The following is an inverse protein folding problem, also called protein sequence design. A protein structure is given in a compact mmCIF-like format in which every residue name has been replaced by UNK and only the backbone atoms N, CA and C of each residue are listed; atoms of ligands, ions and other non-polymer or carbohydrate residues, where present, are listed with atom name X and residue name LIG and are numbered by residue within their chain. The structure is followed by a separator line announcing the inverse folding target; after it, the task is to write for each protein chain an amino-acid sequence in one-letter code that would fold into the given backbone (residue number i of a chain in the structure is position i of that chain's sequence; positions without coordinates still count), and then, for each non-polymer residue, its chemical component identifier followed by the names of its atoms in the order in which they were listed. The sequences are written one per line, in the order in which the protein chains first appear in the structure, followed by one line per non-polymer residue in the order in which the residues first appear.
data_IF_525660809767
#
_entry.id   IF_525660809767
#
_cell.length_a   1.000
_cell.length_b   1.000
_cell.length_c   1.000
_cell.angle_alpha   90.00
_cell.angle_beta   90.00
_cell.angle_gamma   90.00
#
_symmetry.space_group_name_H-M   'P 1'
#
loop_
_entity.id
_entity.type
_entity.pdbx_description
1 polymer ?
#
# COMPACT_ATOMS: atom_id res chain seq x y z
N UNK A 1 -14.97 -0.31 27.63
CA UNK A 1 -13.65 0.80 27.48
C UNK A 1 -13.41 2.20 28.48
N UNK A 2 -14.33 1.81 29.18
CA UNK A 2 -14.10 2.67 30.19
C UNK A 2 -12.48 3.37 30.58
N UNK A 3 -12.47 5.19 30.95
CA UNK A 3 -10.79 5.87 30.52
C UNK A 3 -10.07 4.72 30.00
N UNK A 4 -10.70 4.81 28.69
CA UNK A 4 -9.00 4.46 27.51
C UNK A 4 -9.31 5.94 26.66
N UNK A 5 -8.15 5.95 26.30
CA UNK A 5 -7.42 7.02 25.12
C UNK A 5 -7.92 6.49 23.62
N UNK A 6 -8.47 7.07 23.03
CA UNK A 6 -8.95 6.43 21.76
C UNK A 6 -8.57 7.69 20.87
N UNK A 7 -7.81 6.96 19.77
CA UNK A 7 -7.36 8.18 19.04
C UNK A 7 -8.31 7.32 17.30
N UNK A 8 -9.35 8.48 16.96
CA UNK A 8 -10.20 7.91 15.79
C UNK A 8 -9.86 8.95 14.55
N UNK A 9 -9.11 8.53 13.30
CA UNK A 9 -8.46 8.58 12.60
C UNK A 9 -9.98 9.00 10.97
N UNK A 10 -10.34 9.82 11.16
CA UNK A 10 -11.36 10.41 9.70
C UNK A 10 -10.94 9.82 8.53
N UNK A 11 -11.36 9.22 8.10
CA UNK A 11 -10.72 9.21 6.39
C UNK A 11 -11.93 9.53 5.27
N UNK A 12 -12.85 10.82 6.34
CA UNK A 12 -13.86 11.09 4.73
C UNK A 12 -13.83 11.93 4.05
N UNK A 13 -14.29 11.98 2.86
CA UNK A 13 -14.50 13.15 2.06
C UNK A 13 -15.25 14.11 2.59
N UNK A 14 -15.32 15.38 2.07
CA UNK A 14 -15.77 16.52 1.88
C UNK A 14 -16.92 16.61 1.23
N UNK A 15 -18.44 16.83 2.53
CA UNK A 15 -19.73 16.64 1.70
C UNK A 15 -20.03 15.75 1.75
N UNK A 16 -19.62 14.04 2.42
CA UNK A 16 -19.95 12.91 2.41
C UNK A 16 -21.44 13.12 3.82
N UNK A 17 -22.62 13.26 3.62
CA UNK A 17 -23.18 13.52 4.85
C UNK A 17 -23.66 11.98 5.21
N UNK A 18 -23.53 10.93 4.61
CA UNK A 18 -23.96 9.72 5.29
C UNK A 18 -22.74 9.34 5.96
N UNK A 19 -21.39 9.21 5.41
CA UNK A 19 -20.12 8.64 6.49
C UNK A 19 -20.28 10.16 7.61
N UNK A 20 -20.91 11.57 7.43
CA UNK A 20 -20.76 11.84 8.69
C UNK A 20 -21.91 11.94 9.94
N UNK A 21 -22.61 10.80 9.51
CA UNK A 21 -23.88 10.15 10.23
C UNK A 21 -23.33 9.53 11.08
N UNK A 22 -22.38 8.24 10.51
CA UNK A 22 -22.23 7.22 11.03
C UNK A 22 -21.26 7.75 11.83
N UNK A 23 -20.39 8.88 11.67
CA UNK A 23 -19.23 9.24 12.36
C UNK A 23 -20.10 9.35 13.48
N UNK A 24 -20.91 10.95 13.67
CA UNK A 24 -21.70 11.15 14.93
C UNK A 24 -22.34 9.94 15.37
N UNK A 25 -22.76 8.64 15.18
CA UNK A 25 -23.52 7.54 15.87
C UNK A 25 -21.97 6.86 16.68
N UNK A 26 -20.88 7.22 15.55
CA UNK A 26 -19.22 5.87 16.12
C UNK A 26 -19.40 6.94 17.30
N UNK A 27 -18.85 8.55 17.41
CA UNK A 27 -18.50 9.52 18.72
C UNK A 27 -19.50 8.93 19.34
N UNK A 28 -20.86 9.03 19.55
CA UNK A 28 -21.50 9.11 20.47
C UNK A 28 -21.54 8.23 21.29
N UNK A 29 -21.24 6.49 20.74
CA UNK A 29 -21.07 5.23 21.17
C UNK A 29 -20.02 5.42 22.19
N UNK A 30 -18.43 5.75 21.75
CA UNK A 30 -17.93 6.19 22.10
C UNK A 30 -17.89 6.94 23.87
N UNK A 31 -17.97 8.11 23.18
CA UNK A 31 -18.49 8.88 24.91
C UNK A 31 -19.43 8.32 25.88
N UNK A 32 -20.57 7.25 25.16
CA UNK A 32 -21.33 6.72 26.02
C UNK A 32 -20.42 5.44 27.05
N UNK A 33 -19.69 5.06 25.96
CA UNK A 33 -18.53 4.12 26.92
C UNK A 33 -17.70 4.42 27.99
N UNK A 34 -17.43 6.14 28.75
CA UNK A 34 -16.42 6.53 28.83
C UNK A 34 -15.02 6.77 28.34
N UNK A 35 -14.96 6.68 27.27
CA UNK A 35 -13.82 6.68 26.78
C UNK A 35 -13.32 8.38 26.86
N UNK A 36 -12.10 8.41 26.75
CA UNK A 36 -11.51 9.83 26.19
C UNK A 36 -10.59 9.75 24.23
N UNK A 37 -11.74 10.06 23.15
CA UNK A 37 -11.72 10.39 22.25
C UNK A 37 -10.77 11.45 21.67
N UNK A 38 -9.56 11.26 21.20
CA UNK A 38 -9.27 12.58 19.91
C UNK A 38 -9.25 11.50 18.82
N UNK A 39 -10.41 13.10 17.79
CA UNK A 39 -10.34 12.40 16.77
C UNK A 39 -9.35 13.43 15.58
N UNK A 40 -9.22 12.54 14.38
CA UNK A 40 -8.32 13.45 13.63
C UNK A 40 -8.64 13.58 12.21
N UNK A 41 -9.88 14.75 12.05
CA UNK A 41 -10.63 15.00 10.10
C UNK A 41 -9.21 14.85 9.62
N UNK A 42 -8.63 14.32 8.69
CA UNK A 42 -7.33 13.77 7.67
C UNK A 42 -7.64 14.53 7.06
N UNK A 43 -8.55 14.90 5.79
CA UNK A 43 -8.92 15.46 5.06
C UNK A 43 -8.94 17.75 5.16
N UNK A 44 -8.81 17.60 6.72
CA UNK A 44 -8.72 19.46 7.04
C UNK A 44 -7.38 19.17 7.50
N UNK A 45 -6.36 18.14 7.35
CA UNK A 45 -4.99 18.29 8.49
C UNK A 45 -4.14 17.92 7.36
N UNK A 46 -3.30 19.61 7.56
CA UNK A 46 -2.09 19.84 6.73
C UNK A 46 -1.04 19.15 6.93
N UNK A 47 -0.78 17.54 6.32
CA UNK A 47 0.38 16.85 6.19
C UNK A 47 1.24 16.21 4.79
N UNK A 48 2.34 16.36 5.12
CA UNK A 48 3.10 15.59 4.08
C UNK A 48 2.76 14.27 3.29
N UNK A 49 3.10 13.82 2.76
CA UNK A 49 3.43 12.19 2.01
C UNK A 49 4.73 11.81 2.74
N UNK A 50 4.57 10.48 2.93
CA UNK A 50 6.00 9.47 3.32
C UNK A 50 6.44 9.35 1.85
N UNK A 51 7.82 9.82 1.67
CA UNK A 51 8.46 10.09 0.63
C UNK A 51 9.32 8.32 0.59
N UNK A 52 9.75 7.79 1.29
CA UNK A 52 10.09 6.66 1.97
C UNK A 52 11.90 7.22 2.04
N UNK A 53 12.38 7.86 2.61
CA UNK A 53 13.83 8.31 2.57
C UNK A 53 14.11 7.45 3.89
N UNK A 54 13.37 6.68 4.97
CA UNK A 54 14.06 6.16 6.24
C UNK A 54 14.68 6.97 7.35
N UNK A 55 14.65 8.16 7.10
CA UNK A 55 15.31 9.48 7.69
C UNK A 55 14.72 9.25 9.37
N UNK A 56 13.56 8.93 9.42
CA UNK A 56 13.28 8.27 10.65
C UNK A 56 13.84 7.28 11.10
N UNK A 57 14.74 6.56 10.46
CA UNK A 57 15.25 5.48 11.26
C UNK A 57 16.57 5.87 11.45
N UNK A 58 17.49 6.38 10.21
CA UNK A 58 18.74 6.27 10.32
C UNK A 58 19.06 8.07 10.47
N UNK A 59 18.64 8.93 10.87
CA UNK A 59 18.71 10.55 11.26
C UNK A 59 17.79 10.95 12.60
N UNK A 60 16.43 10.75 12.62
CA UNK A 60 16.02 11.02 13.84
C UNK A 60 15.15 9.81 14.65
N UNK A 61 16.07 8.46 14.41
CA UNK A 61 15.14 7.30 14.79
C UNK A 61 13.53 8.03 15.82
N UNK A 62 12.51 7.49 15.32
CA UNK A 62 11.54 7.37 15.57
C UNK A 62 10.56 8.33 15.22
N UNK A 63 11.54 9.56 14.75
CA UNK A 63 10.50 10.96 14.31
C UNK A 63 10.69 11.24 13.06
N UNK A 64 9.62 11.30 12.31
CA UNK A 64 9.88 11.76 10.75
C UNK A 64 10.61 13.08 10.65
N UNK A 65 11.18 13.32 9.50
CA UNK A 65 11.98 14.38 9.16
C UNK A 65 11.06 15.59 8.99
N UNK A 66 10.11 15.14 8.13
CA UNK A 66 8.76 16.52 7.77
C UNK A 66 8.50 16.54 9.44
N UNK A 67 8.25 18.43 9.83
CA UNK A 67 7.73 18.79 10.80
C UNK A 67 6.82 19.05 10.60
N UNK A 68 5.69 18.27 10.53
CA UNK A 68 3.73 18.73 10.19
C UNK A 68 2.92 17.82 11.32
N UNK A 69 1.86 17.72 10.94
CA UNK A 69 0.80 17.57 12.29
C UNK A 69 1.21 15.49 11.57
N UNK A 70 1.54 15.37 11.45
CA UNK A 70 1.79 13.74 10.76
C UNK A 70 2.54 13.31 12.10
N UNK A 71 3.47 14.52 12.64
CA UNK A 71 4.14 13.96 14.07
C UNK A 71 3.28 13.55 15.37
N UNK A 72 2.40 14.66 15.38
CA UNK A 72 1.49 14.60 16.83
C UNK A 72 0.32 13.62 16.17
N UNK A 73 -0.37 13.24 15.17
CA UNK A 73 -1.03 11.96 14.97
C UNK A 73 0.19 10.89 15.47
N UNK A 74 1.26 10.66 15.12
CA UNK A 74 2.00 9.55 15.23
C UNK A 74 2.01 9.49 16.52
N UNK A 75 2.58 10.51 17.61
CA UNK A 75 2.93 10.40 18.79
C UNK A 75 1.03 9.65 19.57
N UNK A 76 -0.02 10.24 19.00
CA UNK A 76 -1.00 10.70 19.81
C UNK A 76 -1.82 9.10 19.48
N UNK A 77 -1.45 8.13 18.57
CA UNK A 77 -1.77 6.84 17.91
C UNK A 77 -0.67 6.33 19.18
N UNK A 78 0.14 6.57 19.06
CA UNK A 78 1.29 4.92 20.17
C UNK A 78 0.75 5.45 21.55
N UNK A 79 0.22 6.76 21.56
CA UNK A 79 0.50 7.07 23.23
C UNK A 79 -1.90 6.65 23.56
N UNK A 80 -2.02 5.96 22.35
CA UNK A 80 -4.03 5.44 22.71
C UNK A 80 -3.39 4.33 23.14
N UNK A 81 -4.59 3.44 23.63
CA UNK A 81 -5.11 2.19 23.86
C UNK A 81 -5.68 1.50 22.95
N UNK A 82 -6.79 2.81 21.57
CA UNK A 82 -7.22 1.96 20.41
C UNK A 82 -6.98 2.73 19.78
N UNK A 83 -6.43 2.61 18.78
CA UNK A 83 -6.67 3.25 17.30
C UNK A 83 -7.75 3.19 16.40
N UNK A 84 -8.82 3.59 16.31
CA UNK A 84 -10.13 3.77 14.88
C UNK A 84 -9.39 4.50 13.53
N UNK A 85 -9.52 3.15 12.75
CA UNK A 85 -9.45 3.98 11.55
C UNK A 85 -10.86 3.72 10.99
N UNK A 86 -12.14 5.21 10.15
CA UNK A 86 -12.79 5.45 9.70
C UNK A 86 -12.79 5.82 8.26
N UNK A 87 -13.47 5.60 7.54
CA UNK A 87 -12.94 5.41 6.39
C UNK A 87 -14.15 4.57 5.13
N UNK A 88 -14.74 5.45 4.22
CA UNK A 88 -14.96 4.93 3.12
C UNK A 88 -14.26 3.62 2.02
N UNK A 89 -15.01 2.62 2.22
CA UNK A 89 -14.07 1.26 1.60
C UNK A 89 -13.93 1.94 -0.01
N UNK A 90 -12.41 1.99 -0.51
CA UNK A 90 -12.74 2.54 -1.79
C UNK A 90 -11.38 1.17 -2.22
N UNK A 91 -12.08 0.41 -3.01
CA UNK A 91 -11.42 -0.81 -3.86
C UNK A 91 -10.89 -1.76 -3.15
N UNK A 92 -11.54 -1.94 -1.99
CA UNK A 92 -11.03 -3.21 -0.81
C UNK A 92 -10.56 -2.47 -0.12
N UNK A 93 -9.91 -1.16 0.09
CA UNK A 93 -8.83 -0.59 0.32
C UNK A 93 -9.07 0.65 1.42
N UNK A 94 -8.10 1.68 1.59
CA UNK A 94 -8.94 2.62 2.61
C UNK A 94 -8.84 3.66 1.45
N UNK A 95 -9.64 4.58 2.28
CA UNK A 95 -9.27 6.26 1.75
C UNK A 95 -7.99 6.69 0.91
N UNK A 96 -7.51 7.50 0.09
CA UNK A 96 -6.35 8.03 0.51
C UNK A 96 -6.07 9.01 1.50
N UNK A 97 -6.78 9.39 2.50
CA UNK A 97 -6.38 9.95 3.54
C UNK A 97 -6.12 9.37 4.61
N UNK A 98 -6.74 8.20 5.04
CA UNK A 98 -6.32 7.04 5.80
C UNK A 98 -4.76 6.53 5.46
N UNK A 99 -5.03 6.85 4.17
CA UNK A 99 -3.82 5.69 3.84
C UNK A 99 -2.07 7.04 3.68
N UNK A 100 -2.27 8.26 3.61
CA UNK A 100 -1.55 9.05 3.76
C UNK A 100 -1.32 9.40 5.41
N UNK A 101 -2.14 8.88 6.31
CA UNK A 101 -1.69 8.69 7.75
C UNK A 101 -0.79 7.30 7.95
N UNK A 102 -1.31 6.61 7.37
CA UNK A 102 -1.11 4.83 7.78
C UNK A 102 0.98 5.27 6.90
N UNK A 103 0.81 5.57 5.84
CA UNK A 103 2.58 5.88 5.48
C UNK A 103 2.86 6.38 6.54
N UNK A 104 2.95 7.17 7.00
CA UNK A 104 3.49 8.52 7.92
C UNK A 104 3.40 7.33 9.27
N UNK A 105 3.59 6.31 9.76
CA UNK A 105 3.57 5.30 11.05
C UNK A 105 5.13 4.76 10.94
N UNK A 106 5.75 4.73 10.12
CA UNK A 106 6.95 3.86 9.89
C UNK A 106 8.31 4.39 10.94
N UNK A 107 7.96 5.53 11.89
CA UNK A 107 8.84 5.81 13.10
C UNK A 107 8.07 4.66 13.87
N UNK A 108 7.10 4.40 14.13
CA UNK A 108 6.56 3.62 15.12
C UNK A 108 7.14 2.41 15.04
N UNK A 109 7.73 1.77 14.10
CA UNK A 109 8.95 0.10 13.30
C UNK A 109 10.41 1.01 13.46
N UNK A 110 11.06 -0.40 14.09
CA UNK A 110 11.95 -0.49 13.90
C UNK A 110 12.79 -1.04 12.76
N UNK A 111 13.79 -0.58 12.52
CA UNK A 111 14.71 -0.88 10.73
C UNK A 111 14.78 -2.53 11.21
N UNK A 112 14.97 -3.17 11.60
CA UNK A 112 15.43 -4.04 12.27
C UNK A 112 13.95 -5.38 11.96
N UNK A 113 13.96 -6.53 11.83
CA UNK A 113 13.17 -7.16 11.55
C UNK A 113 12.98 -8.77 11.87
N UNK A 114 12.29 -9.43 12.37
CA UNK A 114 11.78 -10.55 12.82
C UNK A 114 10.45 -11.21 11.84
N UNK A 115 10.62 -12.84 12.47
CA UNK A 115 9.43 -13.51 11.89
C UNK A 115 8.52 -13.51 13.06
N UNK A 116 7.15 -12.91 11.97
CA UNK A 116 5.80 -13.06 13.07
C UNK A 116 4.95 -13.37 12.16
N UNK A 117 3.56 -14.59 12.98
CA UNK A 117 3.47 -15.61 12.24
C UNK A 117 3.88 -16.05 10.84
N UNK A 118 4.94 -16.26 10.81
CA UNK A 118 5.54 -17.06 9.71
C UNK A 118 6.23 -16.46 8.86
N UNK A 119 5.98 -15.09 8.51
CA UNK A 119 6.27 -13.86 7.69
C UNK A 119 7.50 -12.88 8.25
N UNK A 120 8.14 -12.13 7.37
CA UNK A 120 9.04 -10.54 7.57
C UNK A 120 7.42 -9.44 8.08
N UNK A 121 8.35 -9.26 9.04
CA UNK A 121 8.19 -7.67 9.61
C UNK A 121 9.30 -6.57 10.36
N UNK A 122 8.63 -5.72 10.69
CA UNK A 122 9.83 -4.96 11.42
C UNK A 122 9.75 -4.84 12.65
N UNK A 123 10.57 -5.27 13.44
CA UNK A 123 10.17 -5.13 15.48
C UNK A 123 9.44 -3.83 15.87
N UNK A 124 8.65 -3.80 16.72
CA UNK A 124 7.77 -2.64 17.10
C UNK A 124 9.32 -1.99 18.27
N UNK A 125 9.01 -0.59 17.82
CA UNK A 125 9.67 0.51 18.59
C UNK A 125 9.15 0.41 20.09
N UNK A 126 8.08 0.39 20.61
CA UNK A 126 7.65 0.33 21.90
C UNK A 126 7.39 -0.73 22.10
N UNK A 127 6.75 -1.35 23.64
CA UNK A 127 6.61 -2.15 24.46
C UNK A 127 5.25 -2.53 23.97
N UNK A 128 4.62 -1.66 24.20
CA UNK A 128 2.53 -1.04 24.14
C UNK A 128 2.11 -0.77 22.85
N UNK A 129 1.80 -0.95 21.78
CA UNK A 129 1.06 -0.57 20.47
C UNK A 129 -0.62 -1.38 20.92
N UNK A 130 -1.46 0.21 20.17
CA UNK A 130 -2.83 0.41 20.94
C UNK A 130 -3.34 -0.60 19.50
N UNK A 131 -4.38 -1.42 20.56
CA UNK A 131 -5.68 -2.03 19.78
C UNK A 131 -5.74 -1.23 18.28
N UNK A 132 -6.24 -1.83 17.20
CA UNK A 132 -6.44 -1.73 16.08
C UNK A 132 -7.92 -2.24 15.64
N UNK A 133 -9.11 -0.79 15.43
CA UNK A 133 -10.38 -1.18 14.84
C UNK A 133 -10.46 -0.68 13.66
N UNK A 134 -10.86 -1.31 12.41
CA UNK A 134 -11.28 -0.43 11.15
C UNK A 134 -12.79 -0.32 11.05
N UNK A 135 -12.88 0.43 10.89
CA UNK A 135 -14.88 0.74 10.29
C UNK A 135 -14.83 1.34 9.08
N UNK A 136 -15.16 0.64 7.90
CA UNK A 136 -15.55 0.92 6.44
C UNK A 136 -16.65 0.92 6.39
N UNK A 137 -17.15 1.91 5.86
CA UNK A 137 -18.29 2.58 4.85
C UNK A 137 -18.41 2.06 3.53
N UNK A 138 -19.53 1.49 2.62
CA UNK A 138 -19.99 1.44 2.12
C UNK A 138 -21.25 1.93 1.84
N UNK A 139 -21.66 2.07 0.57
CA UNK A 139 -22.98 2.67 -0.28
C UNK A 139 -23.91 1.99 -0.45
N UNK A 140 -23.50 0.58 -1.23
CA UNK A 140 -23.84 -0.45 -1.62
C UNK A 140 -23.17 -1.83 -1.31
N UNK A 141 -23.85 -2.60 -0.59
CA UNK A 141 -23.11 -3.95 -0.45
C UNK A 141 -21.69 -4.70 -1.37
N UNK A 142 -20.90 -4.78 -1.36
CA UNK A 142 -19.89 -5.46 -1.73
C UNK A 142 -18.92 -6.03 -1.29
N UNK A 143 -19.05 -7.75 -0.84
CA UNK A 143 -18.81 -8.60 0.00
C UNK A 143 -16.97 -8.77 -0.50
N UNK A 144 -16.87 -8.67 -1.79
CA UNK A 144 -15.53 -8.37 -2.46
C UNK A 144 -14.56 -7.29 -1.37
N UNK A 145 -15.06 -6.37 -1.70
CA UNK A 145 -14.07 -4.71 -0.95
C UNK A 145 -14.66 -5.12 0.29
N UNK A 146 -15.71 -5.69 1.01
CA UNK A 146 -15.80 -5.44 2.42
C UNK A 146 -14.35 -6.92 2.50
N UNK A 147 -14.52 -7.85 2.64
CA UNK A 147 -13.75 -8.69 2.41
C UNK A 147 -12.02 -8.63 2.46
N UNK A 148 -11.54 -7.56 1.35
CA UNK A 148 -10.26 -7.23 1.04
C UNK A 148 -10.54 -6.28 2.38
N UNK A 149 -11.09 -4.87 2.38
CA UNK A 149 -10.79 -4.17 3.90
C UNK A 149 -10.84 -4.74 5.50
N UNK A 150 -11.37 -5.77 5.41
CA UNK A 150 -11.21 -6.98 6.72
C UNK A 150 -9.66 -7.12 6.89
N UNK A 151 -8.90 -7.94 5.91
CA UNK A 151 -7.99 -8.28 5.72
C UNK A 151 -7.18 -7.20 5.93
N UNK A 152 -7.02 -6.26 5.03
CA UNK A 152 -6.08 -5.09 5.00
C UNK A 152 -5.80 -4.67 6.22
N UNK A 153 -7.06 -4.10 7.11
CA UNK A 153 -6.77 -4.12 8.43
C UNK A 153 -6.21 -5.27 9.47
N UNK A 154 -6.81 -6.22 9.23
CA UNK A 154 -5.93 -7.49 9.93
C UNK A 154 -4.20 -7.44 9.66
N UNK A 155 -4.08 -7.25 8.14
CA UNK A 155 -2.59 -7.04 8.04
C UNK A 155 -1.54 -6.47 8.67
N UNK A 156 -2.38 -4.75 8.84
CA UNK A 156 -2.03 -3.24 9.29
C UNK A 156 -1.64 -3.93 10.86
N UNK A 157 -2.53 -4.39 11.66
CA UNK A 157 -2.82 -4.88 12.51
C UNK A 157 -1.43 -6.00 13.14
N UNK A 158 -1.19 -6.66 12.09
CA UNK A 158 0.02 -7.13 12.40
C UNK A 158 1.39 -6.61 12.05
N UNK A 159 1.36 -6.42 11.37
CA UNK A 159 2.77 -5.10 10.96
C UNK A 159 2.60 -3.72 11.80
N UNK A 160 1.70 -3.29 12.39
CA UNK A 160 1.59 -2.40 13.57
C UNK A 160 1.72 -3.24 14.92
N UNK A 161 2.18 -4.58 15.43
CA UNK A 161 1.95 -5.29 16.17
C UNK A 161 1.32 -4.85 17.59
N UNK A 162 -0.53 -4.49 16.77
CA UNK A 162 -1.60 -4.74 17.87
C UNK A 162 -2.08 -5.68 18.28
N UNK A 163 -1.96 -5.50 19.52
CA UNK A 163 -1.90 -6.76 20.42
C UNK A 163 -3.80 -7.32 20.03
N UNK A 164 -4.72 -6.66 19.74
CA UNK A 164 -5.87 -7.34 19.37
C UNK A 164 -6.74 -6.43 18.12
N UNK A 165 -7.38 -6.75 17.21
CA UNK A 165 -7.67 -5.81 16.24
C UNK A 165 -9.03 -6.54 16.24
N UNK A 166 -10.21 -5.45 15.50
CA UNK A 166 -11.63 -5.73 14.75
C UNK A 166 -11.62 -5.05 13.22
N UNK A 167 -12.51 -5.66 12.31
CA UNK A 167 -12.40 -5.09 11.45
C UNK A 167 -14.14 -5.25 10.79
N UNK A 168 -14.92 -4.37 10.23
CA UNK A 168 -16.10 -4.53 9.88
C UNK A 168 -16.60 -3.34 8.53
N UNK A 169 -17.67 -3.48 7.86
CA UNK A 169 -18.03 -2.43 6.55
C UNK A 169 -19.55 -2.82 7.12
N UNK A 170 -19.67 -1.58 7.63
CA UNK A 170 -21.43 -0.77 7.69
C UNK A 170 -21.62 -0.56 5.94
N UNK A 171 -22.95 -0.15 5.78
CA UNK A 171 -24.02 0.20 4.94
C UNK A 171 -24.57 1.55 4.61
N UNK A 172 -23.83 2.36 4.26
CA UNK A 172 -24.91 3.77 4.85
C UNK A 172 -26.13 4.13 4.39
N UNK A 173 -26.59 2.80 3.80
CA UNK A 173 -28.16 2.53 3.52
C UNK A 173 -28.97 1.97 4.72
N UNK A 174 -28.07 1.13 5.68
CA UNK A 174 -28.95 0.82 6.38
C UNK A 174 -29.19 1.40 8.55
N UNK A 175 -30.45 1.09 8.51
CA UNK A 175 -31.40 1.09 9.38
C UNK A 175 -29.96 1.75 10.56
N UNK A 176 -30.06 3.31 11.00
CA UNK A 176 -29.33 3.82 12.61
C UNK A 176 -29.14 2.61 13.03
N UNK A 177 -30.38 1.77 13.86
CA UNK A 177 -30.34 0.96 14.79
C UNK A 177 -29.00 -0.55 14.62
N UNK A 178 -29.51 -0.74 12.94
CA UNK A 178 -28.57 -1.92 12.76
C UNK A 178 -27.39 -1.38 12.75
N UNK A 179 -26.84 0.09 12.07
CA UNK A 179 -25.13 -0.19 12.17
C UNK A 179 -24.96 0.50 13.63
N UNK A 180 -25.71 0.69 14.59
CA UNK A 180 -25.35 1.37 16.10
C UNK A 180 -25.22 0.31 16.22
N UNK A 181 -25.87 -0.93 16.24
CA UNK A 181 -25.34 -2.77 16.64
C UNK A 181 -23.93 -3.32 16.26
N UNK A 182 -24.06 -2.82 14.91
CA UNK A 182 -22.70 -3.18 14.17
C UNK A 182 -21.63 -2.60 14.77
N UNK A 183 -21.64 -1.21 15.09
CA UNK A 183 -20.36 -0.36 15.39
C UNK A 183 -20.24 -1.11 16.98
N UNK A 184 -21.43 -1.30 17.96
CA UNK A 184 -20.87 -1.69 19.06
C UNK A 184 -20.21 -3.08 19.24
N UNK A 185 -20.98 -3.87 18.17
CA UNK A 185 -20.09 -5.46 18.49
C UNK A 185 -18.98 -4.99 17.63
N UNK A 186 -18.09 -4.68 16.95
CA UNK A 186 -16.65 -4.32 16.46
C UNK A 186 -15.83 -3.25 17.46
N UNK A 187 -16.52 -2.83 18.56
CA UNK A 187 -16.04 -2.10 19.42
C UNK A 187 -15.20 -2.74 20.65
N UNK A 188 -16.16 -4.07 20.76
CA UNK A 188 -16.13 -5.33 21.27
C UNK A 188 -15.06 -6.27 21.06
N UNK A 189 -15.47 -6.85 19.76
CA UNK A 189 -15.26 -7.74 19.26
C UNK A 189 -13.20 -7.99 19.10
N UNK A 190 -12.67 -9.06 19.19
CA UNK A 190 -11.06 -9.18 18.74
C UNK A 190 -11.41 -10.44 17.51
N UNK A 191 -10.96 -9.74 16.80
CA UNK A 191 -10.51 -10.67 15.68
C UNK A 191 -9.27 -11.92 15.27
N UNK A 192 -9.43 -13.08 14.62
CA UNK A 192 -7.63 -13.62 14.45
C UNK A 192 -7.29 -12.99 13.60
N UNK A 193 -5.66 -12.74 13.92
CA UNK A 193 -4.66 -11.87 12.92
C UNK A 193 -4.96 -12.59 11.60
N UNK A 194 -4.42 -12.21 10.31
CA UNK A 194 -4.59 -13.01 9.57
C UNK A 194 -2.87 -13.89 9.23
N UNK A 195 -3.20 -14.84 8.71
CA UNK A 195 -2.08 -15.92 8.32
C UNK A 195 -1.57 -15.40 7.55
N UNK A 196 -0.18 -15.49 7.30
CA UNK A 196 0.64 -15.08 6.10
C UNK A 196 0.30 -16.52 4.72
N UNK A 197 -0.77 -17.54 5.03
CA UNK A 197 -1.20 -18.20 4.12
C UNK A 197 -2.50 -17.98 3.07
N UNK A 198 -3.45 -16.58 4.20
CA UNK A 198 -4.38 -16.46 3.26
C UNK A 198 -4.18 -15.25 2.54
N UNK A 199 -3.09 -14.72 2.83
CA UNK A 199 -2.66 -13.41 1.74
C UNK A 199 -2.33 -14.05 0.70
N UNK A 200 -1.25 -15.11 0.83
CA UNK A 200 -0.57 -15.71 -0.32
C UNK A 200 -1.38 -17.00 -1.31
N UNK A 201 -2.65 -16.63 -0.66
CA UNK A 201 -3.65 -17.77 -1.29
C UNK A 201 -4.57 -16.48 -2.26
N UNK A 202 -4.27 -15.27 -1.91
CA UNK A 202 -5.06 -14.58 -2.97
C UNK A 202 -4.13 -14.33 -4.93
N UNK A 203 -2.65 -14.99 -4.27
CA UNK A 203 -1.40 -14.12 -5.39
C UNK A 203 -2.07 -14.82 -6.79
N UNK A 204 -2.79 -16.32 -6.47
CA UNK A 204 -2.96 -16.58 -8.10
C UNK A 204 -3.81 -15.96 -8.87
N UNK A 205 -4.72 -15.30 -8.04
CA UNK A 205 -6.13 -14.81 -8.67
C UNK A 205 -5.85 -13.14 -9.14
N UNK A 206 -4.80 -12.40 -8.38
CA UNK A 206 -4.62 -11.41 -8.72
C UNK A 206 -3.00 -10.74 -9.32
N UNK A 207 -2.54 -12.27 -9.64
CA UNK A 207 -1.28 -12.18 -10.59
C UNK A 207 -1.90 -12.75 -12.35
N UNK A 208 -3.44 -13.31 -12.00
CA UNK A 208 -4.04 -13.69 -13.15
C UNK A 208 -5.05 -12.88 -13.94
N UNK A 209 -4.54 -12.71 -15.12
CA UNK A 209 -5.62 -11.69 -15.73
C UNK A 209 -6.73 -12.10 -16.55
N UNK A 210 -7.75 -11.32 -16.80
CA UNK A 210 -8.83 -11.83 -17.89
C UNK A 210 -8.20 -12.36 -19.46
N UNK A 211 -9.06 -13.32 -19.83
CA UNK A 211 -8.52 -13.73 -21.36
C UNK A 211 -9.24 -12.81 -22.17
N UNK A 212 -8.78 -11.86 -22.94
CA UNK A 212 -9.72 -10.74 -23.58
C UNK A 212 -9.31 -11.19 -25.17
N UNK A 213 -10.31 -10.91 -25.93
CA UNK A 213 -9.74 -10.79 -27.37
C UNK A 213 -8.75 -10.55 -28.09
N UNK A 214 -7.76 -10.85 -28.89
CA UNK A 214 -6.50 -10.19 -29.00
C UNK A 214 -7.11 -8.45 -30.03
N UNK A 215 -7.08 -7.51 -29.55
CA UNK A 215 -6.72 -5.77 -30.05
C UNK A 215 -6.19 -5.95 -31.05
N UNK A 216 -6.22 -5.59 -32.37
CA UNK A 216 -4.68 -5.95 -33.23
C UNK A 216 -4.01 -4.49 -33.15
N UNK A 217 -2.88 -5.14 -33.20
CA UNK A 217 -1.46 -4.14 -33.06
C UNK A 217 -1.04 -3.26 -32.37
N UNK A 218 -0.18 -2.22 -32.03
CA UNK A 218 0.21 -1.53 -31.33
C UNK A 218 -0.91 -0.41 -30.96
N UNK A 219 -0.64 0.09 -30.39
CA UNK A 219 -1.62 1.13 -29.42
C UNK A 219 -0.65 2.12 -28.66
N UNK A 220 -1.31 2.56 -27.75
CA UNK A 220 -0.45 3.67 -27.10
C UNK A 220 -0.20 2.86 -25.18
N UNK A 221 0.60 2.86 -24.77
CA UNK A 221 1.12 2.43 -23.42
C UNK A 221 1.48 3.73 -22.54
N UNK A 222 0.66 3.89 -21.39
CA UNK A 222 1.12 4.83 -20.09
C UNK A 222 1.41 4.18 -19.02
N UNK A 223 2.84 4.30 -19.05
CA UNK A 223 3.39 4.18 -17.48
C UNK A 223 3.19 5.23 -16.27
N UNK A 224 2.43 4.48 -15.80
CA UNK A 224 1.91 5.54 -14.15
C UNK A 224 3.12 5.07 -13.04
N UNK A 225 4.14 5.89 -12.58
CA UNK A 225 5.23 5.33 -11.78
C UNK A 225 5.01 6.06 -9.82
N UNK A 226 4.36 4.84 -9.27
CA UNK A 226 4.08 5.34 -7.62
C UNK A 226 4.74 5.18 -6.90
N UNK A 227 5.88 5.42 -7.32
CA UNK A 227 7.19 5.84 -6.44
C UNK A 227 7.11 7.18 -5.89
N UNK A 228 7.35 7.51 -4.55
CA UNK A 228 7.72 8.38 -3.75
C UNK A 228 8.69 9.20 -3.98
N UNK A 229 10.06 8.50 -4.32
CA UNK A 229 11.76 8.49 -4.10
C UNK A 229 11.73 9.84 -5.50
N UNK A 230 12.48 10.89 -4.90
CA UNK A 230 12.41 12.30 -5.77
C UNK A 230 14.05 12.28 -6.79
N UNK A 231 14.81 11.58 -5.65
CA UNK A 231 16.40 11.76 -5.97
C UNK A 231 17.37 10.97 -6.73
N UNK A 232 16.83 9.47 -6.63
CA UNK A 232 17.54 8.18 -7.49
C UNK A 232 15.80 7.17 -8.35
N UNK A 233 16.50 6.42 -9.02
CA UNK A 233 15.91 5.62 -9.85
C UNK A 233 15.19 4.83 -8.65
N UNK A 234 14.08 4.60 -8.91
CA UNK A 234 13.29 3.46 -8.00
C UNK A 234 12.94 2.26 -8.52
N UNK A 235 13.05 1.45 -7.67
CA UNK A 235 12.87 -0.51 -8.23
C UNK A 235 11.72 -0.01 -9.56
N UNK A 236 10.32 0.13 -8.78
CA UNK A 236 9.45 0.33 -9.68
C UNK A 236 9.12 1.16 -10.92
N UNK A 237 10.27 2.02 -11.16
CA UNK A 237 10.53 3.11 -11.93
C UNK A 237 11.64 1.77 -13.02
N UNK A 238 12.13 1.62 -12.50
CA UNK A 238 13.05 0.46 -13.48
C UNK A 238 12.17 -0.94 -14.03
N UNK A 239 11.30 -1.30 -13.41
CA UNK A 239 10.72 -1.97 -13.75
C UNK A 239 9.56 -2.20 -14.50
N UNK A 240 9.06 -0.87 -13.99
CA UNK A 240 8.22 -0.79 -15.11
C UNK A 240 8.66 0.42 -16.44
N UNK A 241 10.01 0.85 -15.98
CA UNK A 241 10.64 1.32 -17.78
C UNK A 241 11.13 0.33 -18.42
N UNK A 242 11.11 -1.14 -17.95
CA UNK A 242 11.85 -2.41 -18.88
C UNK A 242 10.21 -2.98 -19.54
N UNK A 243 9.04 -2.53 -19.04
CA UNK A 243 8.63 -3.24 -19.64
C UNK A 243 7.62 -2.26 -20.75
N UNK A 244 8.06 -0.74 -20.53
CA UNK A 244 7.80 0.39 -21.22
C UNK A 244 8.66 0.68 -22.72
N UNK A 245 9.88 0.43 -22.73
CA UNK A 245 11.22 -0.35 -23.12
C UNK A 245 10.68 -1.26 -24.39
N UNK A 246 10.04 -2.53 -23.80
CA UNK A 246 10.13 -3.42 -24.13
C UNK A 246 8.47 -3.54 -25.34
N UNK A 247 7.88 -2.79 -24.62
CA UNK A 247 6.76 -2.39 -25.72
C UNK A 247 6.78 -1.59 -26.95
N UNK A 248 7.23 -0.19 -26.56
CA UNK A 248 8.15 0.62 -28.20
C UNK A 248 8.58 -0.36 -28.92
N UNK A 249 9.95 -1.19 -28.44
CA UNK A 249 10.93 -1.68 -29.37
C UNK A 249 9.60 -2.52 -30.61
N UNK A 250 8.31 -3.50 -29.70
CA UNK A 250 7.31 -3.47 -30.52
C UNK A 250 5.98 -2.74 -31.35
N UNK A 251 6.63 -1.63 -31.35
CA UNK A 251 5.83 -0.63 -32.07
C UNK A 251 5.26 0.02 -31.26
N UNK A 252 4.73 0.00 -29.80
CA UNK A 252 3.53 0.90 -29.29
C UNK A 252 4.47 2.50 -28.97
N UNK A 253 3.41 3.39 -29.05
CA UNK A 253 3.72 4.90 -28.36
C UNK A 253 3.49 4.98 -26.90
N UNK A 254 4.66 5.17 -26.68
CA UNK A 254 4.68 4.84 -24.96
C UNK A 254 4.94 6.25 -23.97
N UNK A 255 4.36 6.91 -23.04
CA UNK A 255 4.33 7.58 -22.16
C UNK A 255 4.60 7.43 -21.05
N UNK A 256 5.19 7.71 -19.81
CA UNK A 256 5.71 7.56 -18.52
C UNK A 256 5.51 8.76 -17.42
N UNK A 257 4.37 8.79 -16.61
CA UNK A 257 4.79 9.82 -15.88
C UNK A 257 5.04 9.13 -14.41
N UNK A 258 5.67 10.07 -13.31
CA UNK A 258 6.11 9.88 -11.99
C UNK A 258 5.20 10.83 -11.02
N UNK A 259 4.17 9.88 -9.99
CA UNK A 259 2.63 10.34 -9.22
C UNK A 259 3.98 11.55 -8.65
N UNK A 260 3.62 12.76 -8.76
CA UNK A 260 3.75 13.54 -7.88
C UNK A 260 2.33 14.46 -7.27
N UNK A 261 2.45 14.90 -6.24
CA UNK A 261 1.01 15.73 -5.48
C UNK A 261 0.64 16.95 -6.16
N UNK A 262 1.52 17.73 -6.95
CA UNK A 262 1.09 18.37 -7.92
C UNK A 262 0.51 18.08 -9.14
N UNK A 263 1.05 16.87 -9.54
CA UNK A 263 0.01 15.86 -10.59
C UNK A 263 -1.55 15.72 -10.58
N UNK A 264 -1.76 15.40 -9.17
CA UNK A 264 -2.86 15.19 -8.99
C UNK A 264 -4.18 16.37 -8.24
N UNK A 265 -3.50 17.75 -8.53
CA UNK A 265 -4.62 18.85 -8.45
C UNK A 265 -4.52 19.32 -9.59
N UNK A 266 -5.22 20.51 -9.54
CA UNK A 266 -5.56 21.53 -10.48
C UNK A 266 -4.99 21.40 -11.90
N UNK A 267 -4.02 22.05 -12.33
CA UNK A 267 -3.69 21.62 -13.91
C UNK A 267 -3.07 20.64 -14.21
N UNK A 268 -2.12 20.25 -13.43
CA UNK A 268 -1.32 18.97 -13.29
C UNK A 268 -2.62 17.04 -13.24
N UNK A 269 -3.77 17.91 -12.55
CA UNK A 269 -4.69 16.89 -12.82
C UNK A 269 -5.63 16.47 -14.31
N UNK A 270 -5.26 17.41 -14.94
CA UNK A 270 -6.26 17.59 -15.87
C UNK A 270 -4.99 16.83 -16.89
N UNK A 271 -4.07 17.22 -16.90
CA UNK A 271 -2.51 16.78 -17.29
C UNK A 271 -2.61 15.03 -17.11
N UNK A 272 -2.41 14.72 -16.37
CA UNK A 272 -2.93 13.52 -15.71
C UNK A 272 -3.73 12.46 -16.49
N UNK A 273 -5.18 13.15 -16.19
CA UNK A 273 -6.26 12.51 -16.74
C UNK A 273 -6.25 12.75 -18.15
N UNK A 274 -6.04 13.40 -19.04
CA UNK A 274 -5.84 13.82 -20.59
C UNK A 274 -4.46 12.31 -21.45
N UNK A 275 -3.58 11.92 -19.95
CA UNK A 275 -2.60 10.77 -20.76
C UNK A 275 -3.28 9.10 -20.58
N UNK A 276 -4.15 9.38 -19.16
CA UNK A 276 -5.54 8.48 -19.15
C UNK A 276 -6.20 7.96 -20.15
N UNK A 277 -6.68 9.65 -20.38
CA UNK A 277 -7.56 9.22 -21.81
C UNK A 277 -6.68 8.88 -23.41
N UNK A 278 -5.72 9.21 -23.24
CA UNK A 278 -5.28 8.52 -24.60
C UNK A 278 -4.26 7.15 -24.48
N UNK A 279 -4.77 6.54 -23.43
CA UNK A 279 -3.97 5.55 -23.28
C UNK A 279 -5.02 4.27 -23.45
N UNK A 280 -4.68 2.94 -24.71
CA UNK A 280 -5.15 2.19 -24.28
C UNK A 280 -5.01 0.97 -23.04
N UNK A 281 -3.05 0.61 -22.86
CA UNK A 281 -2.49 0.33 -21.61
C UNK A 281 -2.58 1.16 -20.68
N UNK A 282 -2.67 0.79 -19.32
CA UNK A 282 -2.06 1.53 -18.28
C UNK A 282 -0.86 0.66 -17.50
N UNK A 283 0.18 0.69 -17.62
CA UNK A 283 0.60 0.01 -16.86
C UNK A 283 1.20 1.22 -15.28
N UNK A 284 0.65 0.16 -13.96
CA UNK A 284 0.70 0.82 -12.93
C UNK A 284 2.06 0.17 -12.01
N UNK A 285 3.15 0.96 -11.59
CA UNK A 285 4.06 0.38 -10.83
C UNK A 285 4.70 1.07 -10.12
N UNK A 286 4.76 0.57 -8.77
CA UNK A 286 4.78 0.85 -7.51
C UNK A 286 5.20 0.28 -6.20
N UNK A 287 5.79 0.57 -5.36
CA UNK A 287 6.29 0.15 -4.25
C UNK A 287 5.43 -0.40 -2.93
N UNK A 288 5.50 -1.10 -2.55
CA UNK A 288 4.30 -1.86 -1.45
C UNK A 288 5.06 -0.99 0.23
N UNK A 289 3.52 0.12 0.48
CA UNK A 289 3.37 0.53 1.80
C UNK A 289 2.53 0.12 2.57
N UNK A 290 2.76 -0.28 3.92
CA UNK A 290 2.09 -0.48 4.83
C UNK A 290 1.10 -1.71 4.30
N UNK A 291 1.30 -2.69 3.68
CA UNK A 291 0.31 -3.56 2.85
C UNK A 291 -0.61 -2.93 2.10
N UNK A 292 -0.50 -1.83 1.25
CA UNK A 292 -0.97 -1.56 0.24
C UNK A 292 -0.26 -0.78 -0.82
N UNK A 293 -1.30 0.28 -1.48
CA UNK A 293 -0.49 0.75 -2.56
C UNK A 293 0.18 2.21 -1.82
N UNK A 294 0.96 3.12 -2.26
CA UNK A 294 1.05 4.31 -1.29
C UNK A 294 0.13 5.39 -1.34
N UNK A 295 -0.01 6.37 -0.57
CA UNK A 295 -0.97 7.51 -0.86
C UNK A 295 -1.35 8.05 -2.26
N UNK A 296 -0.12 8.41 -2.68
CA UNK A 296 -0.35 8.67 -4.37
C UNK A 296 -0.89 7.73 -5.27
N UNK A 297 -0.56 6.79 -5.19
CA UNK A 297 -0.87 5.54 -6.00
C UNK A 297 -2.72 5.37 -5.49
N UNK A 298 -3.29 5.17 -4.16
CA UNK A 298 -4.59 5.33 -4.17
C UNK A 298 -5.14 6.68 -4.53
N UNK A 299 -4.75 7.88 -4.33
CA UNK A 299 -4.73 9.09 -4.69
C UNK A 299 -5.80 9.17 -6.60
N UNK A 300 -4.54 8.75 -6.98
CA UNK A 300 -4.85 8.51 -8.40
C UNK A 300 -5.91 7.73 -9.18
N UNK A 301 -5.82 6.61 -8.44
CA UNK A 301 -6.75 5.85 -8.54
C UNK A 301 -8.08 6.14 -7.99
N UNK A 302 -8.42 7.18 -7.15
CA UNK A 302 -9.53 7.72 -7.00
C UNK A 302 -9.94 9.01 -7.81
N UNK A 303 -8.84 9.98 -8.28
CA UNK A 303 -8.94 10.42 -9.30
C UNK A 303 -9.58 10.24 -10.80
N UNK A 304 -9.09 8.94 -10.98
CA UNK A 304 -9.02 8.02 -12.03
C UNK A 304 -10.72 7.68 -12.30
N UNK A 305 -11.10 7.19 -11.03
CA UNK A 305 -11.93 6.65 -11.24
C UNK A 305 -13.39 7.45 -11.59
N UNK A 306 -13.48 8.51 -10.39
CA UNK A 306 -14.05 9.74 -10.83
C UNK A 306 -14.00 9.90 -12.15
N UNK A 307 -13.25 10.23 -12.81
CA UNK A 307 -12.91 10.55 -14.48
C UNK A 307 -13.97 9.65 -14.96
N UNK A 308 -13.47 8.40 -14.94
CA UNK A 308 -13.85 7.10 -15.90
C UNK A 308 -15.63 7.28 -15.63
N UNK A 309 -15.51 7.28 -14.17
CA UNK A 309 -17.61 7.26 -14.38
C UNK A 309 -18.00 8.58 -14.88
N UNK A 310 -17.64 9.76 -15.11
CA UNK A 310 -18.22 10.72 -15.64
C UNK A 310 -18.06 11.20 -17.24
N UNK A 311 -17.11 10.56 -18.20
CA UNK A 311 -16.55 10.29 -19.01
C UNK A 311 -15.90 8.79 -19.28
N UNK A 312 -16.70 8.19 -19.51
CA UNK A 312 -16.67 6.78 -19.61
C UNK A 312 -15.73 6.42 -21.01
N UNK A 313 -14.81 5.72 -21.35
CA UNK A 313 -13.91 5.54 -22.49
C UNK A 313 -14.95 4.64 -23.61
N UNK A 314 -14.60 5.22 -25.00
CA UNK A 314 -15.27 4.34 -25.75
C UNK A 314 -14.98 3.04 -26.05
N UNK A 315 -13.68 2.73 -26.24
CA UNK A 315 -13.49 1.26 -25.84
C UNK A 315 -12.67 1.28 -24.27
N UNK A 316 -12.96 -0.10 -23.98
CA UNK A 316 -12.18 -0.53 -22.66
C UNK A 316 -11.03 -0.52 -22.52
N UNK A 317 -10.67 -0.12 -21.64
CA UNK A 317 -9.03 0.28 -21.61
C UNK A 317 -8.73 -0.64 -20.54
N UNK A 318 -6.91 -1.39 -20.46
CA UNK A 318 -6.52 -2.40 -20.26
C UNK A 318 -5.43 -2.21 -19.23
N UNK A 319 -5.62 -2.54 -17.82
CA UNK A 319 -4.55 -2.43 -16.32
C UNK A 319 -4.24 -3.72 -16.26
N UNK A 320 -2.43 -3.45 -15.79
CA UNK A 320 -1.64 -4.64 -15.29
C UNK A 320 -1.07 -3.40 -14.31
N UNK A 321 -0.28 -4.12 -13.27
CA UNK A 321 0.55 -3.62 -12.39
C UNK A 321 1.72 -4.21 -11.87
N UNK A 322 2.82 -3.78 -11.91
CA UNK A 322 3.83 -3.97 -10.78
C UNK A 322 3.66 -3.81 -9.56
N UNK A 323 4.14 -4.57 -8.92
CA UNK A 323 4.27 -3.89 -6.99
C UNK A 323 5.35 -4.78 -6.82
N UNK A 324 6.48 -4.01 -5.58
CA UNK A 324 7.68 -4.58 -5.42
C UNK A 324 7.75 -3.87 -3.92
N UNK A 325 8.15 -5.03 -3.15
CA UNK A 325 8.75 -4.83 -1.20
C UNK A 325 9.76 -4.92 -1.02
N UNK A 326 10.08 -4.36 0.34
CA UNK A 326 11.80 -4.80 0.79
C UNK A 326 11.62 -5.80 1.47
N UNK A 327 10.70 -6.53 1.58
CA UNK A 327 10.68 -7.86 2.15
C UNK A 327 11.31 -9.01 0.94
N UNK A 328 11.51 -10.39 1.87
CA UNK A 328 12.33 -11.44 1.00
C UNK A 328 10.46 -12.20 0.12
N UNK A 329 9.38 -12.13 0.98
CA UNK A 329 8.45 -12.82 -0.16
C UNK A 329 7.62 -11.68 -0.35
N UNK A 330 7.30 -12.09 -1.93
CA UNK A 330 6.34 -11.75 -2.35
C UNK A 330 5.02 -11.17 -2.49
N UNK A 331 4.64 -12.27 -1.57
CA UNK A 331 2.80 -11.97 -1.43
C UNK A 331 2.83 -11.02 -0.37
N UNK A 332 3.42 -10.13 0.24
CA UNK A 332 3.49 -8.81 0.60
C UNK A 332 2.40 -7.89 -0.20
N UNK A 333 2.69 -8.53 -1.58
CA UNK A 333 2.04 -7.35 -2.41
C UNK A 333 0.67 -7.59 -2.85
N UNK A 334 0.47 -8.87 -2.49
CA UNK A 334 -1.17 -9.61 -3.12
C UNK A 334 -2.23 -8.65 -2.80
N UNK A 335 -2.51 -8.01 -1.63
CA UNK A 335 -3.84 -7.19 -1.11
C UNK A 335 -3.62 -5.68 -2.04
N UNK A 336 -2.24 -5.23 -2.43
CA UNK A 336 -2.57 -4.43 -3.06
C UNK A 336 -2.33 -4.37 -4.53
N UNK A 337 -1.91 -5.42 -4.67
CA UNK A 337 -2.78 -6.02 -6.27
C UNK A 337 -3.82 -6.56 -6.64
N UNK A 338 -4.75 -6.99 -5.46
CA UNK A 338 -6.14 -7.14 -5.06
C UNK A 338 -6.99 -5.44 -5.41
N UNK A 339 -6.55 -4.69 -4.24
CA UNK A 339 -7.10 -3.60 -4.73
C UNK A 339 -7.06 -3.02 -6.11
N UNK A 340 -5.68 -3.23 -6.82
CA UNK A 340 -5.44 -2.75 -8.31
C UNK A 340 -6.39 -3.35 -9.01
N UNK A 341 -6.51 -4.77 -8.92
CA UNK A 341 -8.16 -5.89 -9.62
C UNK A 341 -9.00 -4.93 -9.59
N UNK A 342 -9.46 -4.86 -8.12
CA UNK A 342 -10.52 -4.39 -8.01
C UNK A 342 -10.91 -3.14 -8.29
N UNK A 343 -10.20 -2.24 -8.96
CA UNK A 343 -10.11 -0.66 -9.26
C UNK A 343 -10.79 -0.96 -10.92
N UNK A 344 -9.49 -1.81 -11.76
CA UNK A 344 -9.82 -2.50 -12.78
C UNK A 344 -11.66 -2.94 -12.80
N UNK A 345 -12.47 -3.60 -11.96
CA UNK A 345 -13.29 -4.26 -12.08
C UNK A 345 -14.23 -2.92 -12.12
N UNK A 346 -14.20 -2.20 -10.58
CA UNK A 346 -15.47 -0.97 -10.39
C UNK A 346 -14.81 -0.07 -11.79
N UNK A 347 -14.13 0.36 -12.50
CA UNK A 347 -14.16 0.85 -13.28
C UNK A 347 -14.24 0.68 -14.77
N UNK A 348 -14.57 -0.64 -15.02
CA UNK A 348 -15.08 -0.90 -16.19
C UNK A 348 -13.22 -1.16 -17.02
N UNK A 349 -12.40 -1.05 -16.33
CA UNK A 349 -11.10 -1.48 -17.17
C UNK A 349 -10.82 -3.63 -17.35
N UNK A 350 -10.10 -3.30 -17.86
CA UNK A 350 -9.78 -5.00 -18.14
C UNK A 350 -8.71 -5.33 -17.83
N UNK A 351 -8.60 -6.31 -16.50
CA UNK A 351 -7.53 -6.65 -15.43
C UNK A 351 -6.65 -7.44 -16.18
N UNK A 352 -5.22 -7.53 -16.92
CA UNK A 352 -4.17 -8.13 -17.27
C UNK A 352 -3.37 -8.96 -16.56
N UNK A 353 -3.77 -8.66 -15.36
CA UNK A 353 -2.69 -9.39 -14.28
C UNK A 353 -1.94 -9.09 -13.68
N UNK A 354 -1.26 -8.99 -12.76
CA UNK A 354 -0.24 -8.19 -11.81
C UNK A 354 0.98 -8.99 -11.80
N UNK A 355 2.43 -8.08 -11.62
CA UNK A 355 3.43 -9.04 -11.35
C UNK A 355 4.05 -8.82 -9.63
N UNK A 356 4.63 -9.61 -8.80
CA UNK A 356 4.52 -9.42 -7.62
C UNK A 356 6.19 -9.45 -7.11
N UNK A 357 6.74 -8.84 -6.47
CA UNK A 357 8.51 -9.07 -6.32
C UNK A 357 8.73 -8.64 -5.23
N UNK A 358 9.23 -9.78 -4.16
CA UNK A 358 10.17 -9.64 -3.03
C UNK A 358 11.30 -9.03 -3.34
N UNK A 359 11.80 -8.29 -1.65
CA UNK A 359 13.62 -7.71 -1.52
C UNK A 359 13.41 -6.93 -2.60
N UNK A 360 12.66 -6.25 -3.22
CA UNK A 360 12.93 -5.05 -4.72
C UNK A 360 14.03 -4.29 -4.95
N UNK A 361 14.30 -3.76 -3.20
CA UNK A 361 15.06 -2.70 -3.14
C UNK A 361 16.75 -3.68 -2.79
N UNK A 362 16.52 -4.50 -1.99
CA UNK A 362 17.85 -5.32 -2.13
C UNK A 362 18.21 -6.05 -3.36
N UNK A 363 17.88 -6.16 -4.36
CA UNK A 363 17.95 -6.67 -5.95
C UNK A 363 18.15 -5.13 -6.50
N UNK A 364 17.37 -4.72 -6.85
CA UNK A 364 17.77 -3.45 -7.63
C UNK A 364 18.36 -1.86 -6.95
N UNK A 365 17.75 -1.70 -5.60
CA UNK A 365 18.48 -0.23 -5.35
C UNK A 365 18.51 1.41 -5.81
N UNK A 366 17.88 1.23 -7.33
CA UNK A 366 17.68 2.06 -8.18
C UNK A 366 18.78 2.00 -9.27
N UNK A 367 19.38 0.65 -9.03
CA UNK A 367 20.13 0.28 -10.57
C UNK A 367 19.56 -0.29 -11.47
N UNK A 368 19.99 -0.10 -12.55
CA UNK A 368 19.70 -0.41 -14.01
C UNK A 368 18.96 -2.12 -13.65
N UNK A 369 18.74 -2.21 -14.68
CA UNK A 369 18.11 -3.86 -14.93
C UNK A 369 18.99 -4.67 -15.64
N UNK A 370 19.80 -4.22 -16.38
CA UNK A 370 20.79 -4.44 -17.10
C UNK A 370 22.10 -4.18 -16.91
N UNK A 371 23.37 -4.44 -17.76
CA UNK A 371 24.48 -3.31 -17.95
C UNK A 371 25.20 -4.41 -16.97
N UNK A 372 26.53 -4.13 -17.62
CA UNK A 372 28.18 -4.20 -16.81
C UNK A 372 28.17 -3.49 -15.87
N UNK A 373 27.56 -2.01 -15.59
CA UNK A 373 27.88 -1.65 -14.13
C UNK A 373 27.00 -2.16 -13.25
N UNK A 374 26.04 -2.99 -13.08
CA UNK A 374 25.08 -3.50 -12.36
C UNK A 374 25.96 -3.99 -11.39
N UNK A 375 25.77 -3.81 -9.98
CA UNK A 375 26.44 -4.27 -8.89
C UNK A 375 24.92 -5.25 -8.26
N UNK A 376 25.09 -5.91 -7.83
CA UNK A 376 24.11 -7.20 -7.17
C UNK A 376 23.78 -8.00 -7.49
N UNK A 377 22.63 -9.00 -6.21
CA UNK A 377 22.39 -10.08 -6.81
C UNK A 377 22.06 -10.57 -8.30
N UNK A 378 21.86 -11.90 -8.13
CA UNK A 378 21.33 -12.05 -10.22
C UNK A 378 20.02 -11.65 -10.46
N UNK A 379 19.52 -10.96 -11.14
CA UNK A 379 18.16 -10.67 -11.50
C UNK A 379 17.23 -11.61 -13.06
N UNK A 380 18.42 -12.40 -13.61
CA UNK A 380 17.73 -12.98 -14.63
C UNK A 380 16.67 -13.61 -14.60
N UNK A 381 15.81 -14.38 -13.28
CA UNK A 381 14.32 -14.43 -13.11
C UNK A 381 13.82 -13.61 -13.43
N UNK A 382 13.84 -12.24 -13.04
CA UNK A 382 13.06 -11.04 -13.13
C UNK A 382 12.79 -10.41 -14.60
N UNK A 383 14.04 -10.43 -15.06
CA UNK A 383 14.24 -10.22 -16.78
C UNK A 383 13.33 -11.30 -17.33
N UNK A 384 13.73 -12.29 -17.36
CA UNK A 384 12.67 -13.36 -17.88
C UNK A 384 11.24 -13.19 -17.70
N UNK A 385 10.93 -12.89 -16.57
CA UNK A 385 9.30 -12.72 -16.20
C UNK A 385 8.47 -11.27 -16.99
N UNK A 386 9.85 -10.37 -16.83
CA UNK A 386 9.53 -9.35 -17.08
C UNK A 386 9.39 -9.52 -19.09
N UNK A 387 10.44 -9.99 -19.65
CA UNK A 387 10.29 -10.36 -21.19
C UNK A 387 9.13 -10.77 -21.35
N UNK A 388 8.50 -12.31 -20.91
CA UNK A 388 7.63 -12.88 -21.08
C UNK A 388 6.03 -11.67 -20.94
N UNK A 389 6.19 -11.05 -19.94
CA UNK A 389 4.96 -10.32 -19.55
C UNK A 389 4.81 -9.08 -20.68
N UNK A 390 6.08 -8.17 -21.57
CA UNK A 390 6.02 -8.07 -22.28
C UNK A 390 5.19 -8.07 -23.45
N UNK A 391 6.06 -9.50 -23.84
CA UNK A 391 5.66 -9.77 -25.54
C UNK A 391 3.85 -10.41 -24.92
N UNK A 392 3.45 -10.85 -23.92
CA UNK A 392 2.27 -10.71 -23.56
C UNK A 392 1.13 -9.61 -23.76
N UNK A 393 1.72 -8.91 -23.13
CA UNK A 393 0.71 -7.40 -23.14
C UNK A 393 0.84 -6.96 -24.12
N UNK A 394 1.90 -6.72 -25.40
CA UNK A 394 2.30 -6.38 -26.90
C UNK A 394 1.64 -6.83 -27.45
N UNK A 395 0.91 -8.13 -27.06
CA UNK A 395 -0.43 -8.86 -28.05
C UNK A 395 -1.33 -8.93 -27.64
N UNK A 396 -2.07 -8.02 -26.20
CA UNK A 396 -3.16 -7.70 -25.91
C UNK A 396 -3.64 -8.75 -25.33
N UNK A 397 -2.53 -9.52 -24.48
CA UNK A 397 -2.76 -11.03 -23.70
C UNK A 397 -2.88 -10.68 -22.17
N UNK A 398 -3.43 -11.57 -21.24
CA UNK A 398 -2.99 -11.55 -20.03
C UNK A 398 -1.89 -11.60 -19.44
N UNK A 399 -1.24 -11.61 -18.04
CA UNK A 399 0.23 -12.33 -17.52
C UNK A 399 0.10 -13.45 -17.94
N UNK A 400 1.30 -14.36 -18.13
CA UNK A 400 1.21 -15.38 -18.52
C UNK A 400 1.82 -16.56 -16.95
N UNK A 401 1.00 -16.95 -16.24
CA UNK A 401 1.04 -17.34 -14.76
C UNK A 401 2.64 -17.83 -15.00
N UNK A 402 3.70 -18.06 -15.59
CA UNK A 402 4.86 -18.54 -15.67
C UNK A 402 5.53 -17.40 -15.65
N UNK A 403 5.27 -16.03 -16.18
CA UNK A 403 6.23 -15.07 -15.53
C UNK A 403 5.95 -14.61 -13.98
N UNK A 404 4.43 -14.91 -13.57
CA UNK A 404 4.55 -14.61 -12.41
C UNK A 404 5.27 -15.13 -11.36
N UNK A 405 5.09 -16.90 -11.85
CA UNK A 405 5.74 -17.64 -11.15
C UNK A 405 7.33 -16.79 -11.14
N UNK A 406 7.85 -17.59 -12.54
CA UNK A 406 9.11 -16.36 -11.95
C UNK A 406 9.62 -15.19 -11.39
N UNK A 407 8.81 -14.20 -11.05
CA UNK A 407 8.80 -13.21 -10.67
C UNK A 407 8.73 -13.56 -9.34
N UNK A 408 8.60 -14.46 -8.24
CA UNK A 408 8.36 -14.56 -7.07
C UNK A 408 9.80 -15.47 -6.76
N UNK A 409 10.34 -16.12 -7.32
CA UNK A 409 11.51 -16.85 -7.27
C UNK A 409 12.91 -15.88 -5.88
N UNK A 410 14.00 -16.57 -5.57
CA UNK A 410 14.44 -16.08 -4.98
C UNK A 410 15.96 -15.78 -6.35
N UNK A 411 16.31 -14.81 -5.66
CA UNK A 411 17.68 -14.10 -6.43
C UNK A 411 18.80 -15.49 -6.51
N UNK A 412 18.84 -16.36 -5.59
CA UNK A 412 20.18 -17.09 -6.11
C UNK A 412 19.04 -18.80 -5.82
N UNK A 413 19.79 -19.16 -7.31
CA UNK A 413 19.14 -20.38 -7.79
C UNK A 413 19.62 -21.67 -6.67
N UNK A 414 18.94 -22.45 -6.33
CA UNK A 414 18.82 -23.40 -5.30
C UNK A 414 19.58 -23.24 -4.17
N UNK A 415 19.04 -21.90 -3.70
CA UNK A 415 18.77 -21.57 -2.17
C UNK A 415 17.55 -21.96 -1.35
N UNK A 416 17.78 -22.78 -0.61
CA UNK A 416 16.13 -22.81 0.33
C UNK A 416 15.99 -21.44 0.94
N UNK A 417 14.67 -21.40 0.76
CA UNK A 417 13.51 -19.61 1.33
C UNK A 417 14.68 -19.47 2.72
N UNK A 418 14.34 -20.53 3.23
CA UNK A 418 14.72 -20.41 5.04
C UNK A 418 16.39 -19.64 4.88
N UNK A 419 17.11 -20.59 3.95
CA UNK A 419 18.81 -19.71 4.31
C UNK A 419 18.24 -18.28 3.65
N UNK A 420 17.62 -18.22 2.34
CA UNK A 420 17.50 -16.50 1.84
C UNK A 420 16.57 -15.75 3.34
N UNK A 421 16.17 -16.26 3.42
CA UNK A 421 15.59 -15.55 5.29
C UNK A 421 16.30 -15.39 5.42
N UNK A 422 18.02 -16.35 6.48
CA UNK A 422 18.29 -15.67 7.25
C UNK A 422 19.71 -14.76 6.66
N UNK A 423 19.95 -14.75 5.79
CA UNK A 423 21.02 -14.29 5.28
C UNK A 423 20.63 -12.55 4.80
N UNK A 424 18.81 -12.60 4.27
CA UNK A 424 18.21 -11.57 4.03
C UNK A 424 18.01 -10.40 5.66
N UNK A 425 18.32 -11.13 6.68
CA UNK A 425 17.88 -10.55 8.22
C UNK A 425 19.15 -9.35 8.38
N UNK A 426 20.43 -10.74 8.23
CA UNK A 426 21.36 -10.55 8.73
C UNK A 426 22.69 -9.02 8.02
N UNK A 427 21.78 -9.28 6.29
CA UNK A 427 22.32 -7.92 5.77
C UNK A 427 21.78 -7.15 5.54
N UNK A 428 20.24 -7.00 5.95
CA UNK A 428 19.73 -5.63 5.96
C UNK A 428 19.95 -5.06 7.56
N UNK A 429 19.95 -5.92 8.13
CA UNK A 429 20.18 -5.74 9.52
C UNK A 429 21.78 -4.72 9.76
N UNK A 430 22.82 -5.04 8.90
CA UNK A 430 24.12 -4.37 8.65
C UNK A 430 24.24 -3.82 8.25
N UNK A 431 22.87 -3.02 7.02
CA UNK A 431 22.73 -1.99 5.93
C UNK A 431 22.57 -0.67 7.04
N UNK A 432 21.27 -1.11 7.78
CA UNK A 432 20.65 -0.32 8.22
C UNK A 432 21.30 0.25 9.92
N UNK A 433 22.57 -0.43 10.07
CA UNK A 433 23.25 0.01 11.60
C UNK A 433 24.66 0.44 10.84
N UNK A 434 25.01 0.81 9.32
CA UNK A 434 25.86 1.01 8.60
C UNK A 434 25.60 2.66 8.22
N UNK A 435 24.21 2.99 7.41
CA UNK A 435 23.14 4.18 7.31
C UNK A 435 23.14 5.01 8.48
N UNK A 436 22.91 4.63 9.40
CA UNK A 436 22.63 4.65 11.00
C UNK A 436 24.33 5.31 11.24
N UNK A 437 24.99 4.68 11.26
CA UNK A 437 26.61 5.95 11.62
C UNK A 437 27.17 6.45 10.58
N UNK A 438 26.84 6.57 9.58
CA UNK A 438 27.39 7.35 8.25
C UNK A 438 26.29 8.79 8.78
N UNK A 439 25.10 8.18 9.40
CA UNK A 439 24.82 9.75 10.17
C UNK A 439 24.66 10.52 11.43
N UNK A 440 25.69 9.92 12.05
CA UNK A 440 26.26 9.75 13.12
C UNK A 440 25.07 9.58 14.46
N UNK A 441 24.10 8.24 14.24
CA UNK A 441 23.15 7.52 15.19
C UNK A 441 24.05 6.30 15.31
N UNK A 442 23.97 7.09 16.94
CA UNK A 442 25.28 5.52 16.98
C UNK A 442 23.49 4.51 17.84
N UNK A 443 24.37 3.29 18.09
CA UNK A 443 23.22 1.63 17.87
C UNK A 443 22.13 2.03 18.76
N UNK A 444 22.91 2.78 20.25
CA UNK A 444 21.35 2.84 21.19
C UNK A 444 20.50 3.88 20.67
N UNK A 445 21.04 5.12 20.37
CA UNK A 445 20.06 5.70 19.74
C UNK A 445 19.30 5.47 18.42
N UNK A 446 19.65 3.96 17.79
CA UNK A 446 18.35 3.55 16.83
C UNK A 446 17.09 3.21 17.12
N UNK A 447 17.46 2.83 18.66
CA UNK A 447 15.90 2.26 19.62
C UNK A 447 15.42 3.15 20.10
N UNK A 448 15.72 4.07 20.03
CA UNK A 448 14.79 5.55 20.84
C UNK A 448 13.56 5.94 20.78
N UNK A 449 12.75 5.51 22.08
CA UNK A 449 11.40 5.85 21.80
C UNK A 449 11.06 7.10 22.18
N UNK A 450 11.20 8.05 21.20
CA UNK A 450 10.86 9.46 21.42
C UNK A 450 9.35 9.90 21.93
N UNK A 451 8.47 8.94 21.92
CA UNK A 451 7.13 8.79 21.70
C UNK A 451 6.58 8.12 23.44
N UNK A 452 7.09 7.51 23.85
CA UNK A 452 6.91 6.78 24.91
C UNK A 452 5.91 7.54 25.79
N UNK A 453 5.63 6.93 26.23
CA UNK A 453 4.30 7.58 27.27
C UNK A 453 5.51 7.74 28.60
N UNK A 454 5.25 9.17 29.28
CA UNK A 454 5.58 9.50 30.06
C UNK A 454 4.58 8.74 31.81
N UNK A 455 5.89 8.20 32.44
CA UNK A 455 4.60 7.45 33.81
C UNK A 455 4.53 8.59 34.52
N UNK A 456 3.55 8.85 34.86
CA UNK A 456 2.98 10.03 35.47
C UNK A 456 3.90 9.26 36.85
#
# INVERSE_FOLDING_TARGET
MLNQKIVLLDGSGVGDKSLSLILDLLLNELHRSGATVQTFPLRDIKMGTCIGCFGCWVKTPGICLEPDAGRDITQAVIQSDLTILFTPVTFGGYSSEIKKSQDRRIPLVLPDFGIYHGEFHHHPRYSKNPRLVGIGVQHQSNDAEANLFKLLVGRNALNSHAPTYAADVVLSTDALEDVRQQLQSVLVRNDNLPSSKVVASLMPAVTAGVDTPTLGGPGRALLIIGSPKVKSPSTSGVLGGYVLAQLNQRGWETESLTLRKNLLQGEGQAEFLAAVDRAELILLAFPLYVDSLPFLVMKSLEVMAKHLSTDPPESPKRLFAIANNGFPEAHHNALALAICQRFAIDTGLIWLGGLALGAGEALFGGQPIEGTEREGPPVEHVIQALDITSAALADGQRVPPEAAKLMTKTPIPFMPFSLWRWLFIQLAQRHWRQSAAENQVGEKELFAQPYARVRP
#
